data_IF_844289250957
#
_entry.id   IF_844289250957
#
_cell.length_a   1.000
_cell.length_b   1.000
_cell.length_c   1.000
_cell.angle_alpha   90.00
_cell.angle_beta   90.00
_cell.angle_gamma   90.00
#
_symmetry.space_group_name_H-M   'P 1'
#
loop_
_entity.id
_entity.type
_entity.pdbx_description
1 polymer ?
#
# COMPACT_ATOMS: atom_id res chain seq x y z
N UNK A 1 15.11 -6.03 10.50
CA UNK A 1 15.40 -7.10 9.76
C UNK A 1 15.40 -8.14 9.65
N UNK A 2 16.19 -8.94 10.91
CA UNK A 2 16.21 -9.77 11.38
C UNK A 2 14.70 -10.86 11.54
N UNK A 3 13.59 -10.48 11.50
CA UNK A 3 12.42 -11.14 11.79
C UNK A 3 11.80 -11.08 10.55
N UNK A 4 11.96 -9.78 9.63
CA UNK A 4 11.15 -10.06 8.30
C UNK A 4 11.76 -10.60 7.24
N UNK A 5 13.36 -11.18 7.38
CA UNK A 5 14.02 -12.22 6.59
C UNK A 5 13.84 -14.02 6.77
N UNK A 6 13.27 -13.77 8.63
CA UNK A 6 12.97 -15.28 8.61
C UNK A 6 11.58 -15.47 8.17
N UNK A 7 10.72 -14.58 8.20
CA UNK A 7 9.51 -14.16 7.70
C UNK A 7 9.70 -14.76 5.68
N UNK A 8 10.11 -14.26 5.39
CA UNK A 8 10.12 -13.69 3.99
C UNK A 8 10.61 -15.14 3.41
N UNK A 9 11.75 -15.61 4.03
CA UNK A 9 12.69 -16.64 3.77
C UNK A 9 14.17 -16.34 2.17
N UNK A 10 13.77 -14.79 2.36
CA UNK A 10 14.95 -14.08 1.78
C UNK A 10 16.60 -14.13 2.01
N UNK A 11 17.38 -14.87 1.75
CA UNK A 11 18.91 -14.73 1.78
C UNK A 11 18.91 -13.71 2.63
N UNK A 12 20.21 -13.30 3.74
CA UNK A 12 20.75 -12.56 4.15
C UNK A 12 21.51 -11.26 3.28
N UNK A 13 22.26 -11.91 1.99
CA UNK A 13 22.17 -11.10 0.90
C UNK A 13 21.11 -10.24 0.37
N UNK A 14 20.01 -10.89 -0.16
CA UNK A 14 19.01 -10.52 -0.87
C UNK A 14 18.79 -9.85 -0.02
N UNK A 15 18.14 -9.63 0.95
CA UNK A 15 17.32 -8.40 1.74
C UNK A 15 18.01 -7.14 1.75
N UNK A 16 19.55 -7.45 2.18
CA UNK A 16 19.99 -6.18 2.51
C UNK A 16 20.98 -5.45 1.15
N UNK A 17 20.61 -5.99 0.24
CA UNK A 17 20.88 -5.83 -1.41
C UNK A 17 19.67 -5.18 -1.84
N UNK A 18 18.61 -5.63 -1.37
CA UNK A 18 17.38 -4.66 -1.73
C UNK A 18 16.48 -3.70 -0.92
N UNK A 19 16.59 -4.16 0.02
CA UNK A 19 16.64 -2.11 1.43
C UNK A 19 17.76 -2.48 2.08
N UNK A 20 18.76 -1.59 2.30
CA UNK A 20 19.64 -1.03 3.17
C UNK A 20 19.32 -0.80 4.34
N UNK A 21 18.24 -0.98 4.49
CA UNK A 21 17.85 -0.84 6.51
C UNK A 21 16.34 -0.68 6.32
N UNK A 22 16.07 -1.07 7.45
CA UNK A 22 14.30 -1.14 7.63
C UNK A 22 13.59 0.28 7.42
N UNK A 23 14.26 1.35 7.44
CA UNK A 23 13.41 2.62 6.90
C UNK A 23 13.16 2.35 5.46
N UNK A 24 14.08 2.57 4.50
CA UNK A 24 14.10 1.80 3.20
C UNK A 24 13.10 1.22 2.90
N UNK A 25 13.06 -0.29 3.62
CA UNK A 25 11.94 -1.39 3.38
C UNK A 25 10.53 -0.56 3.91
N UNK A 26 10.57 0.15 4.95
CA UNK A 26 9.01 0.62 5.37
C UNK A 26 8.98 1.77 4.41
N UNK A 27 9.45 2.98 3.61
CA UNK A 27 9.80 3.62 2.67
C UNK A 27 8.92 2.98 1.62
N UNK A 28 9.23 1.82 0.89
CA UNK A 28 9.26 0.87 -0.66
C UNK A 28 7.65 0.49 0.06
N UNK A 29 7.55 0.02 1.36
CA UNK A 29 6.15 -0.47 1.42
C UNK A 29 4.90 0.27 1.44
N UNK A 30 4.84 1.85 2.11
CA UNK A 30 4.52 2.76 1.85
C UNK A 30 4.01 3.46 0.34
N UNK A 31 5.07 2.91 -0.54
CA UNK A 31 5.20 4.06 -2.02
C UNK A 31 4.28 2.55 -2.61
N UNK A 32 4.95 1.57 -2.32
CA UNK A 32 3.42 0.28 -2.89
C UNK A 32 2.14 0.72 -2.28
N UNK A 33 1.85 0.38 -1.25
CA UNK A 33 0.44 0.77 -0.57
C UNK A 33 -0.23 1.88 -1.39
N UNK A 34 0.49 3.02 -1.41
CA UNK A 34 -0.33 4.57 -1.68
C UNK A 34 -0.22 4.23 -3.18
N UNK A 35 0.77 3.91 -4.21
CA UNK A 35 0.60 3.60 -5.55
C UNK A 35 -0.56 2.57 -5.65
N UNK A 36 -0.62 1.42 -5.05
CA UNK A 36 -1.96 0.42 -5.08
C UNK A 36 -3.03 1.39 -4.96
N UNK A 37 -3.47 1.94 -3.74
CA UNK A 37 -4.68 2.59 -3.13
C UNK A 37 -4.74 3.66 -4.41
N UNK A 38 -3.81 4.02 -5.09
CA UNK A 38 -3.96 5.36 -5.97
C UNK A 38 -4.59 4.84 -7.28
N UNK A 39 -4.14 3.84 -7.77
CA UNK A 39 -4.69 2.50 -9.23
C UNK A 39 -5.76 2.44 -8.84
N UNK A 40 -6.57 1.53 -7.87
CA UNK A 40 -7.64 1.29 -7.16
C UNK A 40 -8.50 2.72 -7.36
N UNK A 41 -8.09 3.62 -7.00
CA UNK A 41 -9.10 4.90 -7.51
C UNK A 41 -9.01 5.49 -8.62
N UNK A 42 -8.35 5.51 -9.60
CA UNK A 42 -7.95 6.07 -11.03
C UNK A 42 -8.57 4.81 -11.90
N UNK A 43 -8.74 3.66 -11.50
CA UNK A 43 -9.16 3.01 -12.29
C UNK A 43 -10.63 3.25 -12.22
N UNK A 44 -11.35 2.93 -10.87
CA UNK A 44 -12.57 3.28 -10.91
C UNK A 44 -14.02 4.01 -11.34
N UNK A 45 -12.98 5.02 -11.55
CA UNK A 45 -13.70 6.20 -12.54
C UNK A 45 -14.04 5.65 -14.06
N UNK A 46 -15.16 4.76 -14.60
CA UNK A 46 -15.56 4.20 -15.64
C UNK A 46 -17.21 5.19 -16.10
N UNK A 47 -17.30 6.13 -15.19
CA UNK A 47 -18.62 6.45 -15.53
C UNK A 47 -18.23 8.15 -15.87
N UNK A 48 -19.15 9.32 -17.27
CA UNK A 48 -19.27 10.71 -17.11
C UNK A 48 -20.13 11.00 -16.28
N UNK A 49 -20.46 10.17 -15.21
CA UNK A 49 -21.66 10.99 -14.52
C UNK A 49 -21.07 11.19 -12.90
N UNK A 50 -20.88 12.36 -12.66
CA UNK A 50 -20.11 12.87 -11.73
C UNK A 50 -20.66 12.26 -10.15
N UNK A 51 -21.86 12.06 -9.68
CA UNK A 51 -22.64 11.23 -8.96
C UNK A 51 -22.13 10.20 -8.73
N UNK A 52 -22.27 9.34 -9.51
CA UNK A 52 -21.66 7.75 -9.63
C UNK A 52 -20.65 7.51 -10.04
N UNK A 53 -19.73 8.65 -10.37
CA UNK A 53 -18.22 8.57 -10.10
C UNK A 53 -17.62 8.61 -8.66
N UNK A 54 -18.19 9.66 -7.84
CA UNK A 54 -17.88 10.38 -6.44
C UNK A 54 -18.04 8.80 -5.68
N UNK A 55 -19.38 8.22 -6.36
CA UNK A 55 -19.80 6.94 -5.44
C UNK A 55 -18.67 5.80 -5.95
N UNK A 56 -18.33 5.46 -6.92
CA UNK A 56 -17.13 4.49 -7.29
C UNK A 56 -15.93 4.45 -6.59
N UNK A 57 -15.48 5.75 -6.51
CA UNK A 57 -14.63 6.18 -5.57
C UNK A 57 -14.26 5.76 -4.60
N UNK A 58 -15.31 6.01 -3.76
CA UNK A 58 -15.76 6.29 -2.28
C UNK A 58 -15.49 4.44 -2.18
N UNK A 59 -16.77 3.62 -2.90
CA UNK A 59 -16.47 2.45 -2.98
C UNK A 59 -15.19 1.64 -2.97
N UNK A 60 -14.55 1.91 -4.03
CA UNK A 60 -12.93 1.74 -4.29
C UNK A 60 -11.97 1.95 -3.01
N UNK A 61 -12.02 2.94 -2.69
CA UNK A 61 -11.27 3.32 -1.21
C UNK A 61 -11.77 2.43 -0.16
N UNK A 62 -12.88 2.25 0.22
CA UNK A 62 -13.39 1.66 1.07
C UNK A 62 -12.96 0.16 0.85
N UNK A 63 -13.68 -0.36 0.01
CA UNK A 63 -13.23 -1.70 -0.65
C UNK A 63 -11.68 -1.72 -0.35
N UNK A 64 -10.79 -1.58 -0.60
CA UNK A 64 -9.25 -1.77 -0.59
C UNK A 64 -9.17 -1.37 0.47
N UNK A 65 -9.52 -0.69 1.65
CA UNK A 65 -9.00 -0.83 3.29
C UNK A 65 -9.12 -2.03 3.89
N UNK A 66 -10.94 -2.76 3.28
CA UNK A 66 -11.03 -4.01 3.89
C UNK A 66 -10.63 -4.93 3.14
N UNK A 67 -10.11 -5.13 1.87
CA UNK A 67 -8.87 -6.01 1.40
C UNK A 67 -7.54 -6.10 2.09
N UNK A 68 -6.95 -4.85 2.45
CA UNK A 68 -6.04 -4.67 2.72
C UNK A 68 -5.60 -3.80 3.84
N UNK A 69 -6.46 -4.49 5.11
CA UNK A 69 -6.36 -3.71 6.60
C UNK A 69 -4.85 -3.12 7.11
N UNK A 70 -3.94 -4.32 7.02
CA UNK A 70 -2.92 -4.16 7.77
C UNK A 70 -2.13 -3.02 7.38
N UNK A 71 -2.07 -3.07 5.83
CA UNK A 71 -1.56 -2.21 4.95
C UNK A 71 -2.17 -0.84 4.91
N UNK A 72 -3.40 -0.86 4.95
CA UNK A 72 -3.83 0.44 5.29
C UNK A 72 -3.82 1.30 6.97
N UNK A 73 -3.96 -0.03 7.44
CA UNK A 73 -3.71 1.30 9.09
C UNK A 73 -1.87 1.58 8.74
N UNK A 74 -1.08 0.87 8.08
CA UNK A 74 -0.23 1.65 8.00
C UNK A 74 0.47 2.48 7.33
N UNK A 75 -0.57 3.03 6.30
CA UNK A 75 -0.60 3.77 5.21
C UNK A 75 -0.92 5.43 6.03
N UNK A 76 -2.00 5.08 7.07
CA UNK A 76 -2.85 6.12 7.77
C UNK A 76 -1.89 6.47 8.83
N UNK A 77 -1.15 5.53 9.62
CA UNK A 77 -0.61 6.03 10.54
C UNK A 77 0.83 6.57 10.02
N UNK A 78 1.61 6.62 8.71
CA UNK A 78 2.98 6.46 8.73
C UNK A 78 2.77 7.75 7.83
N UNK A 79 1.24 8.55 7.42
CA UNK A 79 1.12 10.12 6.91
C UNK A 79 1.41 10.99 8.11
N UNK A 80 1.04 10.52 9.33
CA UNK A 80 1.38 11.78 10.20
C UNK A 80 2.90 11.93 11.25
N UNK A 81 4.19 10.88 10.52
CA UNK A 81 4.95 10.77 11.04
C UNK A 81 5.96 11.33 10.22
#
# INVERSE_FOLDING_TARGET
MEDIRKISGASTGSIYHHFSNKEMLARALYLEGRSSLNTTMTTSFTTKHIREGIKAIIYAYLGWFEQNADLGQYLLVSYFS
#
